data_IF_509673416111
#
_entry.id   IF_509673416111
#
_cell.length_a   1.000
_cell.length_b   1.000
_cell.length_c   1.000
_cell.angle_alpha   90.00
_cell.angle_beta   90.00
_cell.angle_gamma   90.00
#
_symmetry.space_group_name_H-M   'P 1'
#
loop_
_entity.id
_entity.type
_entity.pdbx_description
1 polymer ?
#
# COMPACT_ATOMS: atom_id res chain seq x y z
N UNK A 1 -26.23 -5.88 8.23
CA UNK A 1 -25.16 -4.74 7.88
C UNK A 1 -25.20 -3.43 9.21
N UNK A 2 -26.14 -2.37 9.07
CA UNK A 2 -25.89 -1.49 9.56
C UNK A 2 -26.94 -1.26 10.84
N UNK A 3 -26.80 -2.59 11.89
CA UNK A 3 -27.00 -2.66 13.70
C UNK A 3 -25.68 -3.71 13.79
N UNK A 4 -24.85 -4.36 13.18
CA UNK A 4 -23.82 -5.01 13.19
C UNK A 4 -22.98 -4.19 13.44
N UNK A 5 -21.47 -4.74 14.51
CA UNK A 5 -20.39 -4.37 14.69
C UNK A 5 -19.66 -3.85 13.53
N UNK A 6 -19.06 -2.58 13.51
CA UNK A 6 -18.62 -2.19 12.47
C UNK A 6 -17.26 -2.34 11.87
N UNK A 7 -17.24 -2.82 10.42
CA UNK A 7 -16.32 -3.64 9.76
C UNK A 7 -14.67 -3.24 10.48
N UNK A 8 -14.56 -1.50 10.64
CA UNK A 8 -13.13 -1.17 11.10
C UNK A 8 -13.12 -1.60 12.47
N UNK A 9 -13.44 -2.34 12.85
CA UNK A 9 -12.91 -3.36 14.36
C UNK A 9 -13.40 -2.56 15.62
N UNK A 10 -13.97 -1.11 15.62
CA UNK A 10 -14.39 -0.48 17.31
C UNK A 10 -15.24 -1.32 17.31
N UNK A 11 -16.10 -1.89 17.91
CA UNK A 11 -16.57 -2.78 18.36
C UNK A 11 -18.52 -1.90 18.05
N UNK A 12 -18.50 -0.56 18.13
CA UNK A 12 -19.66 0.82 17.43
C UNK A 12 -20.38 -0.24 16.22
N UNK A 13 -21.77 0.24 16.11
CA UNK A 13 -22.71 -0.16 15.61
C UNK A 13 -22.21 0.23 13.75
N UNK A 14 -22.02 -0.04 13.02
CA UNK A 14 -21.65 0.02 11.62
C UNK A 14 -22.63 1.33 11.27
N UNK A 15 -23.64 1.94 11.34
CA UNK A 15 -24.21 3.15 11.21
C UNK A 15 -24.04 4.01 11.69
N UNK A 16 -23.19 3.74 12.55
CA UNK A 16 -22.90 4.95 14.25
C UNK A 16 -21.36 4.84 14.42
N UNK A 17 -20.58 4.42 13.56
CA UNK A 17 -19.64 4.46 12.92
C UNK A 17 -18.94 4.92 11.44
N UNK A 18 -18.71 3.92 10.65
CA UNK A 18 -18.08 4.17 9.33
C UNK A 18 -19.20 3.94 8.47
N UNK A 19 -20.40 3.26 8.38
CA UNK A 19 -20.94 2.99 7.38
C UNK A 19 -21.89 4.18 7.24
N UNK A 20 -22.41 4.49 5.87
CA UNK A 20 -22.99 5.80 5.41
C UNK A 20 -23.82 5.11 4.11
N UNK A 21 -24.97 5.07 4.46
CA UNK A 21 -26.08 4.45 3.84
C UNK A 21 -25.77 2.98 3.15
N UNK A 22 -25.79 2.53 1.99
CA UNK A 22 -25.61 0.72 1.42
C UNK A 22 -24.39 1.61 0.73
N UNK A 23 -23.59 0.23 2.05
CA UNK A 23 -21.90 0.31 1.25
C UNK A 23 -21.08 0.73 1.38
N UNK A 24 -21.47 2.59 1.57
CA UNK A 24 -20.38 3.47 1.40
C UNK A 24 -20.24 3.78 2.76
N UNK A 25 -18.41 3.69 2.62
CA UNK A 25 -17.53 3.34 4.05
C UNK A 25 -17.10 4.70 4.15
N UNK A 26 -16.99 5.11 5.30
CA UNK A 26 -16.37 6.76 5.66
C UNK A 26 -15.00 6.24 6.62
N UNK A 27 -14.21 6.25 6.66
CA UNK A 27 -13.22 5.77 7.58
C UNK A 27 -12.06 6.90 7.76
N UNK A 28 -11.35 7.46 8.86
CA UNK A 28 -10.67 8.43 8.95
C UNK A 28 -8.94 7.91 8.29
N UNK A 29 -8.05 8.54 7.79
CA UNK A 29 -6.67 8.16 7.97
C UNK A 29 -6.42 8.31 9.66
N UNK A 30 -5.10 6.81 9.45
CA UNK A 30 -4.40 7.42 11.26
C UNK A 30 -3.59 8.65 11.32
N UNK A 31 -3.99 8.94 12.39
CA UNK A 31 -3.06 10.13 12.86
C UNK A 31 -1.85 9.95 13.03
N UNK A 32 -0.62 10.64 12.20
CA UNK A 32 0.60 10.36 11.88
C UNK A 32 1.30 11.58 12.50
N UNK A 33 2.41 11.63 13.22
CA UNK A 33 3.01 12.82 13.84
C UNK A 33 4.65 12.66 13.85
N UNK A 34 4.96 12.71 12.48
CA UNK A 34 6.43 12.93 12.75
C UNK A 34 7.52 14.18 12.53
N UNK A 35 6.64 14.88 12.80
CA UNK A 35 7.30 16.42 13.04
C UNK A 35 7.11 16.98 14.69
N UNK A 36 6.02 16.11 15.01
CA UNK A 36 5.88 16.29 16.98
C UNK A 36 5.45 15.26 17.12
N UNK A 37 6.77 14.31 17.32
CA UNK A 37 6.91 13.28 17.98
C UNK A 37 7.11 12.85 19.89
N UNK A 38 7.56 14.74 20.21
CA UNK A 38 7.58 14.51 21.74
C UNK A 38 9.18 14.19 21.89
N UNK A 39 10.03 14.31 20.79
CA UNK A 39 11.66 14.25 21.36
C UNK A 39 12.21 15.50 20.73
N UNK A 40 13.52 15.38 20.81
CA UNK A 40 14.49 16.46 20.08
C UNK A 40 15.64 15.89 19.78
N UNK A 41 16.16 15.87 18.92
CA UNK A 41 17.88 16.01 18.23
C UNK A 41 17.37 15.21 16.86
N UNK A 42 18.17 15.09 16.50
CA UNK A 42 18.69 14.32 14.96
C UNK A 42 19.46 12.37 14.94
N UNK A 43 19.07 11.76 14.25
CA UNK A 43 19.39 10.68 14.30
C UNK A 43 20.12 10.22 12.38
N UNK A 44 21.06 10.10 12.63
CA UNK A 44 21.73 9.62 11.19
C UNK A 44 21.34 8.60 11.08
N UNK A 45 21.16 8.07 9.81
CA UNK A 45 20.24 6.67 9.45
C UNK A 45 18.74 7.22 9.46
N UNK A 46 18.19 7.69 9.60
CA UNK A 46 17.02 8.28 9.57
C UNK A 46 16.37 8.76 8.56
N UNK A 47 15.11 8.46 7.61
CA UNK A 47 14.88 9.59 6.68
C UNK A 47 14.35 10.73 7.39
N UNK A 48 14.15 10.62 8.36
CA UNK A 48 13.03 11.60 8.95
C UNK A 48 14.22 12.62 9.78
N UNK A 49 15.28 12.36 9.70
CA UNK A 49 16.38 13.20 10.54
C UNK A 49 16.13 14.53 10.69
N UNK A 50 16.10 15.49 9.46
CA UNK A 50 15.41 16.68 9.25
C UNK A 50 14.85 17.44 10.08
N UNK A 51 13.79 16.74 10.39
CA UNK A 51 12.54 16.80 11.33
C UNK A 51 13.23 17.46 12.80
N UNK A 52 14.21 16.71 13.09
CA UNK A 52 14.71 17.30 14.27
C UNK A 52 14.29 16.56 15.41
N UNK A 53 12.93 15.84 15.09
CA UNK A 53 12.04 15.19 16.30
C UNK A 53 12.82 13.48 16.19
N UNK A 54 14.20 13.33 16.14
CA UNK A 54 14.40 12.00 16.62
C UNK A 54 14.47 11.46 17.41
N UNK A 55 14.47 10.30 17.62
CA UNK A 55 15.31 9.50 19.21
C UNK A 55 16.83 9.11 19.05
N UNK A 56 17.50 8.29 19.41
CA UNK A 56 18.75 7.65 19.64
C UNK A 56 19.68 6.85 18.82
N UNK A 57 17.70 5.74 19.18
CA UNK A 57 17.83 4.18 18.93
C UNK A 57 17.28 4.32 17.40
N UNK A 58 18.02 3.70 16.22
CA UNK A 58 17.54 3.33 15.18
C UNK A 58 16.26 1.98 15.43
N UNK A 59 15.34 1.72 14.49
CA UNK A 59 15.46 0.15 14.26
C UNK A 59 15.33 -0.13 13.13
N UNK A 60 15.28 -1.65 13.14
CA UNK A 60 15.31 -2.43 12.11
C UNK A 60 13.96 -2.68 11.93
N UNK A 61 13.34 -2.27 10.95
CA UNK A 61 12.07 -2.08 10.35
C UNK A 61 12.29 -2.85 8.85
N UNK A 62 11.50 -3.76 8.60
CA UNK A 62 11.37 -4.02 7.26
C UNK A 62 10.75 -3.15 5.95
N UNK A 63 11.23 -3.77 4.68
CA UNK A 63 10.80 -2.49 3.59
C UNK A 63 9.70 -2.76 3.49
N UNK A 64 8.89 -3.86 3.70
CA UNK A 64 7.52 -4.33 3.61
C UNK A 64 6.81 -4.96 5.10
N UNK A 65 6.23 -3.96 6.26
CA UNK A 65 5.59 -4.23 6.81
C UNK A 65 5.57 -5.88 7.30
N UNK A 66 6.45 -5.45 8.97
CA UNK A 66 6.53 -7.67 9.42
C UNK A 66 4.77 -7.82 9.20
N UNK A 67 3.76 -7.47 9.83
CA UNK A 67 2.52 -7.91 9.81
C UNK A 67 2.20 -8.38 8.09
N UNK A 68 2.30 -7.71 7.21
CA UNK A 68 2.03 -8.41 6.07
C UNK A 68 2.96 -9.50 5.54
N UNK A 69 4.25 -9.20 5.84
CA UNK A 69 5.38 -10.25 5.60
C UNK A 69 4.76 -11.56 5.90
N UNK A 70 4.57 -11.44 7.72
CA UNK A 70 3.91 -12.50 8.20
C UNK A 70 2.46 -12.92 7.95
N UNK A 71 1.62 -11.99 7.38
CA UNK A 71 0.33 -12.44 6.81
C UNK A 71 0.22 -13.38 5.06
N UNK A 72 1.55 -12.94 4.36
CA UNK A 72 1.72 -13.66 3.04
C UNK A 72 2.45 -15.22 3.68
N UNK A 73 3.54 -15.14 4.95
CA UNK A 73 4.09 -16.48 5.59
C UNK A 73 5.42 -16.84 5.36
N UNK A 74 6.51 -17.46 6.01
CA UNK A 74 7.10 -17.54 6.64
C UNK A 74 8.73 -17.71 5.70
N UNK A 75 7.95 -17.87 4.38
CA UNK A 75 9.15 -17.55 3.21
C UNK A 75 8.21 -16.78 2.20
N UNK A 76 8.78 -15.88 0.93
CA UNK A 76 8.01 -15.47 0.15
C UNK A 76 8.95 -15.25 -1.23
N UNK A 77 8.33 -15.06 -2.13
CA UNK A 77 9.29 -14.64 -3.26
C UNK A 77 9.03 -13.48 -4.23
N UNK A 78 10.76 -13.16 -3.86
CA UNK A 78 11.01 -11.68 -4.45
C UNK A 78 11.61 -11.44 -5.52
N UNK A 79 11.09 -10.39 -6.25
CA UNK A 79 11.80 -9.79 -7.60
C UNK A 79 12.17 -8.31 -7.41
N UNK A 80 13.25 -7.66 -8.37
CA UNK A 80 13.40 -6.40 -8.49
C UNK A 80 14.03 -5.97 -7.57
N UNK A 81 14.65 -6.24 -6.82
CA UNK A 81 15.79 -5.87 -5.63
C UNK A 81 17.16 -6.40 -6.18
N UNK A 82 18.57 -5.08 -6.14
CA UNK A 82 19.47 -5.30 -6.62
C UNK A 82 19.98 -6.06 -6.46
N UNK A 83 20.46 -7.28 -5.36
CA UNK A 83 20.74 -8.02 -5.16
C UNK A 83 20.32 -9.60 -5.52
N UNK A 84 19.04 -9.55 -6.36
CA UNK A 84 18.69 -10.28 -7.51
C UNK A 84 19.09 -10.67 -8.58
N UNK A 85 19.61 -9.55 -9.49
CA UNK A 85 20.35 -9.21 -10.46
C UNK A 85 19.19 -9.70 -11.60
N UNK A 86 17.89 -9.00 -11.72
CA UNK A 86 17.07 -9.54 -11.99
C UNK A 86 16.50 -11.05 -12.15
N UNK A 87 16.50 -11.75 -11.24
CA UNK A 87 15.91 -13.16 -10.48
C UNK A 87 14.87 -12.79 -9.70
N UNK A 88 13.98 -13.92 -9.65
CA UNK A 88 13.21 -14.25 -8.77
C UNK A 88 13.91 -15.31 -7.03
N UNK A 89 13.65 -14.52 -6.29
CA UNK A 89 14.26 -15.64 -5.53
C UNK A 89 13.02 -15.77 -4.12
N UNK A 90 12.79 -17.12 -3.31
CA UNK A 90 12.36 -16.93 -1.95
C UNK A 90 13.23 -16.62 -1.28
N UNK A 91 12.64 -15.81 0.23
CA UNK A 91 13.59 -15.33 1.03
C UNK A 91 12.95 -15.41 2.28
N UNK A 92 13.69 -15.44 3.54
CA UNK A 92 13.33 -15.10 5.00
C UNK A 92 12.88 -14.05 5.07
N UNK A 93 11.60 -13.58 5.86
CA UNK A 93 10.96 -12.28 6.34
C UNK A 93 12.36 -11.46 6.79
N UNK A 94 12.95 -11.70 7.71
CA UNK A 94 14.17 -11.60 7.87
C UNK A 94 14.89 -10.58 7.39
N UNK A 95 15.05 -10.98 5.72
CA UNK A 95 16.66 -10.48 5.15
C UNK A 95 16.21 -9.33 4.20
N UNK A 96 14.55 -8.83 4.83
CA UNK A 96 13.89 -7.99 4.18
C UNK A 96 13.58 -6.82 4.97
N UNK A 97 14.97 -6.72 6.40
CA UNK A 97 15.10 -5.35 7.09
C UNK A 97 15.93 -4.03 6.33
N UNK A 98 15.52 -3.33 7.08
CA UNK A 98 16.56 -1.98 7.15
C UNK A 98 16.12 -1.14 8.07
N UNK A 99 17.99 -0.59 8.22
CA UNK A 99 17.90 0.26 9.44
C UNK A 99 17.68 1.71 9.26
N UNK A 100 16.19 2.23 8.47
CA UNK A 100 16.36 3.56 7.95
C UNK A 100 15.66 4.24 8.51
N UNK A 101 14.65 4.16 10.12
CA UNK A 101 14.13 5.22 10.55
C UNK A 101 14.51 4.77 12.16
N UNK A 102 14.44 6.17 13.22
CA UNK A 102 14.38 5.53 14.40
C UNK A 102 13.19 5.23 15.07
N UNK A 103 13.70 4.74 16.09
CA UNK A 103 12.26 4.03 16.69
C UNK A 103 11.07 4.88 16.66
N UNK A 104 11.04 6.32 17.04
CA UNK A 104 10.21 6.79 17.62
C UNK A 104 9.45 7.28 16.00
N UNK A 105 10.02 7.87 14.88
CA UNK A 105 9.47 7.15 13.85
C UNK A 105 8.73 6.45 13.38
N UNK A 106 9.96 5.12 13.61
CA UNK A 106 8.88 4.04 13.53
C UNK A 106 7.71 3.77 13.70
N UNK A 107 7.65 3.94 15.22
CA UNK A 107 6.16 3.49 16.00
C UNK A 107 5.37 4.84 15.85
N UNK A 108 5.77 6.61 15.65
CA UNK A 108 4.88 6.96 14.55
C UNK A 108 4.21 6.63 13.45
N UNK A 109 4.89 6.19 12.65
CA UNK A 109 4.32 5.45 11.21
C UNK A 109 3.90 3.95 11.33
N UNK A 110 3.60 3.46 12.83
CA UNK A 110 3.01 2.06 13.29
C UNK A 110 1.50 1.85 12.37
N UNK A 111 0.68 2.70 12.92
CA UNK A 111 -0.54 2.41 12.30
C UNK A 111 -0.88 2.22 11.16
N UNK A 112 0.18 2.71 10.41
CA UNK A 112 -0.04 2.95 8.86
C UNK A 112 0.56 1.20 8.20
N UNK A 113 1.40 0.37 8.97
CA UNK A 113 1.58 -0.76 9.27
C UNK A 113 0.42 -1.98 9.65
N UNK A 114 -0.09 -1.39 10.33
CA UNK A 114 -1.45 -1.80 11.19
C UNK A 114 -2.24 -2.12 10.32
N UNK A 115 -2.92 -0.77 9.37
CA UNK A 115 -3.50 -0.62 8.11
C UNK A 115 -3.65 -1.81 7.22
N UNK A 116 -2.38 -1.73 6.52
CA UNK A 116 -1.72 -2.70 5.37
C UNK A 116 -1.47 -3.91 5.70
N UNK A 117 -1.37 -4.62 6.98
CA UNK A 117 -1.78 -5.87 8.15
C UNK A 117 -3.08 -5.75 7.27
N UNK A 118 -3.95 -5.50 7.89
CA UNK A 118 -5.58 -5.83 7.69
C UNK A 118 -5.76 -5.66 6.20
N UNK A 119 -5.60 -5.09 5.63
CA UNK A 119 -5.60 -4.79 4.55
C UNK A 119 -5.09 -6.42 3.35
N UNK A 120 -3.64 -6.88 3.53
CA UNK A 120 -3.14 -7.57 3.05
C UNK A 120 -3.24 -9.28 3.37
N UNK A 121 -3.88 -9.15 4.55
CA UNK A 121 -4.95 -10.36 5.54
C UNK A 121 -6.01 -10.62 4.84
N UNK A 122 -7.06 -8.99 4.57
CA UNK A 122 -8.38 -9.21 3.78
C UNK A 122 -8.01 -10.27 2.47
N UNK A 123 -6.93 -9.32 1.57
CA UNK A 123 -6.60 -9.94 0.00
C UNK A 123 -6.55 -11.22 0.39
N UNK A 124 -5.13 -11.98 1.09
CA UNK A 124 -5.20 -13.17 1.06
C UNK A 124 -6.37 -14.05 1.11
N UNK A 125 -7.40 -13.54 2.42
CA UNK A 125 -8.64 -14.24 2.35
C UNK A 125 -9.64 -14.88 1.17
N UNK A 126 -9.36 -14.03 0.37
CA UNK A 126 -10.15 -13.80 -1.11
C UNK A 126 -10.36 -15.20 -1.45
N UNK A 127 -9.35 -15.91 -1.58
CA UNK A 127 -9.06 -17.54 -2.35
C UNK A 127 -9.27 -18.67 -1.27
N UNK A 128 -10.04 -17.84 -0.20
CA UNK A 128 -10.23 -18.67 0.88
C UNK A 128 -12.05 -19.39 0.90
N UNK A 129 -13.11 -19.03 0.15
CA UNK A 129 -14.07 -19.24 -0.03
C UNK A 129 -14.83 -18.45 1.06
N UNK A 130 -16.20 -18.37 0.62
CA UNK A 130 -17.01 -17.69 1.73
C UNK A 130 -17.21 -16.38 1.84
N UNK A 131 -18.27 -15.65 2.88
CA UNK A 131 -18.80 -14.09 2.38
C UNK A 131 -17.87 -13.83 3.67
N UNK A 132 -16.74 -12.89 3.22
CA UNK A 132 -16.27 -11.61 4.12
C UNK A 132 -15.98 -10.28 3.39
N UNK A 133 -16.16 -9.54 4.59
CA UNK A 133 -16.41 -7.64 4.12
C UNK A 133 -15.26 -7.21 5.10
N UNK A 134 -14.12 -6.92 5.03
CA UNK A 134 -13.52 -6.24 5.22
C UNK A 134 -13.46 -4.60 5.17
N UNK A 135 -12.92 -3.68 5.99
CA UNK A 135 -12.59 -2.20 6.30
C UNK A 135 -11.82 -2.16 6.47
N UNK A 136 -10.55 -1.12 5.49
CA UNK A 136 -9.91 -0.11 5.47
C UNK A 136 -9.71 1.29 5.22
N UNK A 137 -8.31 2.00 5.51
CA UNK A 137 -9.07 3.36 5.00
C UNK A 137 -7.40 3.25 4.04
N UNK A 138 -8.45 4.04 2.82
CA UNK A 138 -7.72 3.93 1.62
C UNK A 138 -6.28 4.90 1.73
N UNK A 139 -6.78 5.70 2.59
CA UNK A 139 -5.32 7.08 2.90
C UNK A 139 -4.10 6.87 3.87
N UNK A 140 -4.64 5.04 4.75
CA UNK A 140 -3.67 4.44 5.28
C UNK A 140 -2.83 3.55 4.61
N UNK A 141 -3.22 2.88 3.41
CA UNK A 141 -2.57 2.03 2.61
C UNK A 141 -1.42 3.07 1.73
N UNK A 142 -2.05 4.43 1.31
CA UNK A 142 -1.89 5.12 0.07
C UNK A 142 -0.15 5.98 0.60
N UNK A 143 -0.67 6.03 2.56
CA UNK A 143 1.07 6.68 3.11
C UNK A 143 2.01 5.60 3.13
N UNK A 144 0.98 4.57 3.68
CA UNK A 144 2.13 2.80 3.99
C UNK A 144 2.74 2.49 2.61
N UNK A 145 2.17 2.54 1.79
CA UNK A 145 2.81 2.59 0.53
C UNK A 145 4.08 3.50 0.06
N UNK A 146 3.75 4.57 0.12
CA UNK A 146 5.01 5.66 0.12
C UNK A 146 6.11 5.62 1.22
N UNK A 147 5.52 5.30 2.66
CA UNK A 147 6.28 4.85 3.56
C UNK A 147 7.37 3.54 3.17
N UNK A 148 6.88 2.53 2.34
CA UNK A 148 7.46 1.52 1.62
C UNK A 148 8.30 1.67 1.01
N UNK A 149 7.90 2.70 -0.51
CA UNK A 149 8.26 3.17 -1.39
C UNK A 149 10.26 4.05 -0.58
N UNK A 150 9.61 4.95 0.10
CA UNK A 150 10.38 5.67 0.54
C UNK A 150 11.66 4.76 1.27
N UNK A 151 11.78 3.65 2.32
CA UNK A 151 12.29 2.50 2.76
C UNK A 151 13.58 2.01 1.65
N UNK A 152 12.58 1.65 0.57
CA UNK A 152 13.79 0.86 -0.77
C UNK A 152 14.26 2.35 -1.04
N UNK A 153 13.96 3.43 -1.48
CA UNK A 153 14.86 4.36 -1.87
C UNK A 153 16.39 5.28 -0.90
N UNK A 154 15.87 5.11 0.43
CA UNK A 154 16.69 5.21 1.38
C UNK A 154 17.87 4.29 1.59
N UNK A 155 17.23 2.45 1.37
CA UNK A 155 18.18 1.50 1.88
C UNK A 155 18.97 1.53 0.49
N UNK A 156 19.01 1.97 -0.83
CA UNK A 156 19.26 1.77 -1.73
C UNK A 156 19.21 0.66 -2.26
N UNK A 157 18.29 0.13 -2.21
CA UNK A 157 17.46 -1.17 -2.68
C UNK A 157 16.39 -1.25 -4.07
N UNK A 158 16.51 0.02 -4.47
CA UNK A 158 15.70 0.45 -6.11
C UNK A 158 16.71 -0.31 -7.36
N UNK A 159 15.80 -0.85 -7.59
CA UNK A 159 16.62 -1.24 -9.26
C UNK A 159 15.47 -0.69 -10.37
N UNK A 160 16.46 0.02 -11.17
CA UNK A 160 15.48 0.37 -12.71
C UNK A 160 15.95 -0.81 -13.62
N UNK A 161 15.37 -1.39 -14.58
CA UNK A 161 16.27 -1.90 -15.18
C UNK A 161 17.48 -2.76 -15.87
N UNK A 162 17.71 -3.02 -14.22
CA UNK A 162 19.09 -4.17 -13.99
C UNK A 162 19.96 -3.33 -13.26
N UNK A 163 20.08 -2.09 -13.08
CA UNK A 163 21.02 -1.07 -12.61
C UNK A 163 20.37 -0.57 -11.33
N UNK A 164 21.06 -0.30 -10.16
CA UNK A 164 20.98 0.40 -8.97
C UNK A 164 21.02 1.70 -9.23
N UNK A 165 19.46 2.46 -8.69
CA UNK A 165 19.42 3.70 -9.04
C UNK A 165 20.16 4.57 -7.10
N UNK A 166 21.21 5.40 -7.72
CA UNK A 166 21.79 5.74 -6.50
C UNK A 166 21.36 7.10 -6.03
N UNK A 167 20.40 7.88 -7.23
CA UNK A 167 19.93 9.37 -6.51
C UNK A 167 18.55 9.38 -7.26
N UNK A 168 17.58 8.60 -6.70
CA UNK A 168 16.58 9.08 -6.62
C UNK A 168 16.29 9.90 -5.82
N UNK A 169 15.47 11.25 -5.74
CA UNK A 169 15.35 12.34 -5.09
C UNK A 169 14.12 11.88 -4.61
N UNK A 170 13.97 12.16 -3.24
CA UNK A 170 12.73 12.07 -2.41
C UNK A 170 11.34 12.57 -2.58
N UNK A 171 10.35 12.63 -2.06
CA UNK A 171 9.50 13.64 -2.52
C UNK A 171 9.36 14.54 -1.81
N UNK A 172 9.45 16.10 -2.31
CA UNK A 172 9.77 17.32 -1.38
C UNK A 172 9.19 17.80 -0.72
N UNK A 173 8.22 17.16 -0.22
CA UNK A 173 7.69 17.16 1.17
C UNK A 173 6.90 16.01 1.55
N UNK A 174 7.70 15.04 2.01
CA UNK A 174 7.66 13.62 2.70
C UNK A 174 6.86 13.52 3.77
N UNK A 175 7.27 14.45 4.89
CA UNK A 175 6.55 14.22 5.85
C UNK A 175 5.12 15.18 5.93
N UNK A 176 4.55 15.83 4.96
CA UNK A 176 3.61 16.25 4.72
C UNK A 176 2.68 15.06 4.49
N UNK A 177 3.07 14.56 3.07
CA UNK A 177 2.67 13.21 2.68
C UNK A 177 1.80 12.14 3.51
N UNK A 178 2.52 12.20 4.53
CA UNK A 178 2.79 11.33 5.54
C UNK A 178 1.58 11.64 6.58
N UNK A 179 1.70 12.58 7.34
CA UNK A 179 0.76 13.39 7.99
C UNK A 179 -0.38 14.03 8.18
N UNK A 180 -0.66 14.24 6.38
CA UNK A 180 -2.31 14.83 6.35
C UNK A 180 -2.05 14.00 4.84
N UNK A 181 -3.36 13.07 4.74
CA UNK A 181 -3.65 12.17 3.91
C UNK A 181 -4.86 13.25 2.67
N UNK A 182 -4.82 14.34 2.90
CA UNK A 182 -5.65 15.22 1.82
C UNK A 182 -4.42 16.35 1.14
N UNK A 183 -3.32 16.35 1.39
CA UNK A 183 -2.13 16.93 0.75
C UNK A 183 -1.78 16.65 -0.20
N UNK A 184 -2.36 15.32 -1.04
CA UNK A 184 -2.25 14.86 -2.05
C UNK A 184 -2.42 15.45 -3.24
N UNK A 185 -1.56 15.61 -4.31
CA UNK A 185 -2.07 16.64 -5.58
C UNK A 185 -3.49 15.17 -6.84
N UNK A 186 -4.40 16.23 -7.23
CA UNK A 186 -5.36 15.59 -7.63
C UNK A 186 -4.65 14.31 -8.53
N UNK A 187 -5.22 13.16 -8.86
CA UNK A 187 -4.67 12.08 -9.28
C UNK A 187 -3.40 11.38 -9.00
N UNK A 188 -2.69 11.94 -7.53
CA UNK A 188 -1.45 11.14 -7.03
C UNK A 188 -2.39 10.79 -6.04
N UNK A 189 -1.95 9.45 -5.55
CA UNK A 189 -2.27 8.62 -4.48
C UNK A 189 -2.70 6.84 -5.51
N UNK A 190 -3.46 6.30 -4.57
CA UNK A 190 -3.54 4.71 -5.10
C UNK A 190 -4.54 4.59 -6.36
N UNK A 191 -4.08 3.61 -7.10
CA UNK A 191 -4.35 3.16 -8.14
C UNK A 191 -4.52 1.85 -8.00
N UNK A 192 -6.05 0.96 -8.31
CA UNK A 192 -5.42 -0.43 -8.48
C UNK A 192 -5.56 -0.72 -9.90
N UNK A 193 -4.87 -1.57 -10.55
CA UNK A 193 -4.79 -2.26 -12.22
C UNK A 193 -5.49 -3.33 -12.06
N UNK A 194 -6.23 -3.53 -12.76
CA UNK A 194 -7.30 -4.42 -12.99
C UNK A 194 -8.24 -4.56 -14.23
N UNK A 195 -7.52 -5.76 -14.74
CA UNK A 195 -8.11 -5.90 -16.13
C UNK A 195 -9.34 -6.93 -16.12
N UNK A 196 -10.69 -6.96 -16.61
CA UNK A 196 -11.81 -8.03 -16.74
C UNK A 196 -10.85 -9.57 -17.26
N UNK A 197 -11.21 -10.61 -16.27
CA UNK A 197 -10.87 -11.43 -16.39
C UNK A 197 -9.31 -11.86 -15.90
N UNK A 198 -8.49 -10.93 -14.93
CA UNK A 198 -7.64 -11.31 -14.09
C UNK A 198 -7.79 -12.46 -13.31
N UNK A 199 -6.35 -13.43 -13.73
CA UNK A 199 -6.10 -14.58 -12.60
C UNK A 199 -5.64 -14.60 -11.36
N UNK A 200 -6.25 -14.74 -10.62
CA UNK A 200 -5.31 -14.01 -9.29
C UNK A 200 -4.16 -15.36 -8.81
N UNK A 201 -3.38 -15.32 -8.75
CA UNK A 201 -2.42 -16.37 -8.88
C UNK A 201 -2.73 -16.89 -7.08
N UNK A 202 -2.31 -17.61 -6.80
CA UNK A 202 -2.21 -18.50 -5.40
C UNK A 202 -0.72 -18.87 -4.66
N UNK A 203 0.21 -17.63 -5.50
CA UNK A 203 1.68 -18.12 -5.32
C UNK A 203 1.75 -16.31 -4.07
N UNK A 204 2.46 -16.66 -3.15
CA UNK A 204 2.71 -15.42 -2.06
C UNK A 204 4.34 -14.75 -2.37
N UNK A 205 3.60 -13.99 -3.75
CA UNK A 205 4.70 -12.92 -4.63
C UNK A 205 4.59 -11.81 -4.23
N UNK A 206 5.65 -11.33 -4.22
CA UNK A 206 5.31 -10.00 -3.43
C UNK A 206 6.58 -8.87 -4.47
N UNK A 207 6.26 -8.08 -5.28
CA UNK A 207 7.16 -7.35 -6.26
C UNK A 207 6.95 -6.02 -5.89
N UNK A 208 7.77 -4.97 -5.54
CA UNK A 208 7.37 -3.66 -5.84
C UNK A 208 8.44 -2.83 -6.48
N UNK A 209 7.88 -2.74 -7.19
CA UNK A 209 8.97 -1.89 -8.61
C UNK A 209 8.70 -0.45 -8.30
N UNK A 210 9.85 0.70 -8.18
CA UNK A 210 9.95 2.00 -8.61
C UNK A 210 8.85 2.52 -9.81
N UNK A 211 8.23 3.21 -9.80
CA UNK A 211 7.95 4.37 -10.93
C UNK A 211 8.93 5.57 -11.37
N UNK A 212 9.26 5.43 -12.44
CA UNK A 212 10.47 6.85 -12.66
C UNK A 212 9.79 7.47 -13.41
N UNK A 213 10.13 8.89 -13.43
CA UNK A 213 10.26 10.20 -14.64
C UNK A 213 11.82 9.72 -15.18
N UNK A 214 10.96 9.85 -17.02
CA UNK A 214 11.80 8.69 -17.90
C UNK A 214 12.60 10.27 -18.63
N UNK A 215 12.77 11.58 -18.21
CA UNK A 215 13.17 12.62 -18.29
C UNK A 215 14.37 12.99 -17.59
N UNK A 216 13.76 12.86 -15.84
CA UNK A 216 14.06 13.48 -14.58
C UNK A 216 15.07 12.47 -14.00
N UNK A 217 14.71 11.23 -13.90
CA UNK A 217 14.81 10.17 -13.31
C UNK A 217 14.74 9.87 -12.35
N UNK A 218 13.54 11.54 -11.53
CA UNK A 218 13.06 11.23 -10.47
C UNK A 218 12.15 9.80 -9.66
N UNK A 219 11.83 9.46 -8.68
CA UNK A 219 10.80 8.51 -8.26
C UNK A 219 9.49 9.14 -8.15
N UNK A 220 8.74 8.53 -9.03
CA UNK A 220 7.08 9.40 -9.30
C UNK A 220 6.07 8.46 -8.57
N UNK A 221 6.58 7.00 -8.30
CA UNK A 221 5.74 6.22 -7.86
C UNK A 221 6.34 5.12 -7.52
N UNK A 222 5.04 3.81 -7.25
CA UNK A 222 5.77 2.18 -7.12
C UNK A 222 4.49 1.76 -7.73
N UNK A 223 4.85 0.36 -8.15
CA UNK A 223 3.75 -0.75 -8.60
C UNK A 223 4.06 -1.83 -7.64
N UNK A 224 3.38 -2.06 -6.61
CA UNK A 224 3.15 -3.00 -5.45
C UNK A 224 2.57 -4.34 -6.35
N UNK A 225 3.29 -5.45 -6.69
CA UNK A 225 2.19 -6.30 -7.22
C UNK A 225 2.19 -7.39 -5.69
N UNK A 226 1.12 -7.85 -5.64
CA UNK A 226 0.86 -8.97 -4.30
C UNK A 226 -0.32 -9.72 -4.64
N UNK A 227 -0.56 -10.87 -4.24
CA UNK A 227 -1.54 -12.08 -3.98
C UNK A 227 -2.32 -12.05 -5.59
N UNK A 228 -1.13 -11.07 -6.78
CA UNK A 228 -2.52 -11.09 -8.19
C UNK A 228 -2.86 -9.67 -8.52
N UNK A 229 -2.83 -9.00 -7.50
CA UNK A 229 -3.20 -7.81 -7.75
C UNK A 229 -2.07 -6.63 -8.09
N UNK A 230 -2.45 -5.64 -9.13
CA UNK A 230 -1.22 -4.42 -9.29
C UNK A 230 -1.40 -2.92 -8.46
N UNK A 231 -1.15 -2.49 -7.70
CA UNK A 231 -1.61 -1.62 -6.58
C UNK A 231 -0.75 -0.41 -6.85
N UNK A 232 -0.78 0.51 -7.48
CA UNK A 232 0.04 1.37 -7.92
C UNK A 232 0.31 2.86 -6.83
N UNK A 233 0.91 3.11 -6.61
CA UNK A 233 1.52 4.76 -6.39
C UNK A 233 1.96 5.48 -7.07
N UNK A 234 1.44 6.79 -7.11
CA UNK A 234 1.64 8.08 -7.94
C UNK A 234 2.07 8.70 -6.73
N UNK A 235 2.77 9.75 -6.78
CA UNK A 235 3.23 10.74 -5.25
C UNK A 235 3.09 12.25 -6.25
N UNK A 236 2.83 12.36 -7.22
CA UNK A 236 2.42 14.01 -8.18
C UNK A 236 1.37 13.51 -8.80
N UNK A 237 0.97 15.15 -9.14
CA UNK A 237 -0.62 14.77 -9.63
C UNK A 237 -0.59 14.05 -11.23
N UNK A 238 -1.39 13.24 -11.31
CA UNK A 238 -1.61 12.64 -12.66
C UNK A 238 -2.69 12.53 -13.41
N UNK A 239 -2.50 12.76 -14.85
CA UNK A 239 -3.69 12.87 -15.99
C UNK A 239 -3.77 11.29 -16.16
N UNK A 240 -4.77 11.07 -16.92
CA UNK A 240 -4.76 9.45 -17.25
C UNK A 240 -4.81 9.94 -18.86
N UNK A 241 -3.96 8.92 -19.48
CA UNK A 241 -3.94 9.19 -21.10
C UNK A 241 -4.34 7.97 -21.51
N UNK A 242 -4.92 7.97 -22.63
CA UNK A 242 -4.99 7.13 -23.70
C UNK A 242 -3.78 5.88 -23.89
N UNK A 243 -3.52 4.93 -23.63
CA UNK A 243 -2.52 3.92 -24.32
C UNK A 243 -1.49 3.52 -22.95
N UNK A 244 -1.80 4.57 -21.95
CA UNK A 244 -0.87 4.68 -20.33
C UNK A 244 -1.41 3.13 -19.92
N UNK A 245 -0.39 2.55 -19.07
CA UNK A 245 -0.17 1.76 -18.25
C UNK A 245 -1.33 1.61 -17.52
N UNK A 246 -1.82 2.86 -16.85
CA UNK A 246 -3.27 3.31 -15.95
C UNK A 246 -4.22 4.09 -16.95
N UNK A 247 -4.40 3.27 -17.95
CA UNK A 247 -5.28 3.90 -18.90
C UNK A 247 -6.81 2.95 -18.37
N UNK A 248 -7.07 1.82 -17.98
CA UNK A 248 -7.88 0.99 -17.23
C UNK A 248 -7.66 1.08 -15.98
N UNK A 249 -6.62 1.46 -15.07
CA UNK A 249 -6.42 1.65 -13.76
C UNK A 249 -7.80 2.46 -13.22
N UNK A 250 -8.34 2.23 -11.62
CA UNK A 250 -9.15 2.53 -10.70
C UNK A 250 -8.05 3.80 -10.11
N UNK A 251 -8.73 4.80 -10.31
CA UNK A 251 -8.09 5.72 -9.04
C UNK A 251 -8.83 5.36 -7.92
N UNK A 252 -8.01 5.85 -6.40
CA UNK A 252 -8.86 5.21 -4.99
C UNK A 252 -10.19 4.84 -5.40
N UNK A 253 -10.13 3.60 -5.45
CA UNK A 253 -11.52 2.65 -5.83
C UNK A 253 -12.32 2.79 -4.21
N UNK A 254 -13.53 2.92 -4.35
CA UNK A 254 -14.37 2.42 -2.99
C UNK A 254 -14.11 1.20 -1.99
N UNK A 255 -14.17 0.36 -3.31
CA UNK A 255 -14.08 -1.08 -2.63
C UNK A 255 -13.23 -2.13 -4.12
N UNK A 256 -12.93 -3.18 -3.76
CA UNK A 256 -12.89 -4.57 -4.73
C UNK A 256 -13.72 -5.62 -4.60
N UNK A 257 -14.53 -6.01 -5.15
CA UNK A 257 -15.25 -7.18 -4.80
C UNK A 257 -14.99 -8.47 -5.07
N UNK A 258 -14.37 -9.44 -5.01
CA UNK A 258 -14.25 -10.33 -5.81
C UNK A 258 -15.37 -11.66 -5.57
N UNK A 259 -15.90 -12.41 -6.63
CA UNK A 259 -16.95 -12.88 -6.78
C UNK A 259 -16.47 -14.23 -7.31
N UNK A 260 -16.60 -15.62 -6.30
CA UNK A 260 -16.02 -16.64 -6.83
C UNK A 260 -16.93 -17.47 -6.75
N UNK A 261 -17.19 -18.86 -7.11
CA UNK A 261 -18.48 -20.07 -7.22
C UNK A 261 -18.89 -20.23 -5.43
N UNK A 262 -17.86 -20.53 -5.15
CA UNK A 262 -17.63 -20.54 -3.13
C UNK A 262 -17.80 -19.27 -2.04
N UNK A 263 -18.21 -17.82 -2.64
CA UNK A 263 -19.02 -16.58 -1.79
C UNK A 263 -18.64 -15.88 -2.82
N UNK A 264 -19.11 -14.38 -2.26
CA UNK A 264 -18.13 -13.05 -2.43
C UNK A 264 -17.25 -12.71 -1.26
N UNK A 265 -16.24 -11.98 -1.19
CA UNK A 265 -15.46 -11.09 -0.48
C UNK A 265 -15.11 -10.02 -1.26
N UNK A 266 -15.39 -8.79 -0.46
CA UNK A 266 -15.14 -7.63 -0.38
C UNK A 266 -14.29 -6.45 0.57
N UNK A 267 -13.38 -6.08 -0.27
CA UNK A 267 -12.93 -5.22 0.45
C UNK A 267 -12.84 -4.17 0.71
N UNK A 268 -13.52 -2.87 1.25
CA UNK A 268 -13.84 -1.82 1.02
C UNK A 268 -12.18 -1.18 1.21
N UNK A 269 -11.58 -0.09 1.01
CA UNK A 269 -11.29 1.34 0.49
C UNK A 269 -12.13 2.59 1.15
N UNK A 270 -12.10 3.00 2.56
CA UNK A 270 -12.65 4.25 2.87
C UNK A 270 -11.55 5.40 2.91
N UNK A 271 -12.56 6.70 2.40
CA UNK A 271 -11.64 7.75 2.19
C UNK A 271 -12.56 8.55 2.84
N UNK A 272 -11.88 9.42 3.03
CA UNK A 272 -12.69 10.88 4.50
C UNK A 272 -12.34 11.80 2.95
N UNK A 273 -13.55 12.02 1.75
CA UNK A 273 -13.11 13.27 1.19
C UNK A 273 -14.68 13.47 0.75
N UNK A 274 -14.72 13.83 -0.03
CA UNK A 274 -16.32 14.75 -1.44
C UNK A 274 -15.90 13.53 -2.46
N UNK A 275 -15.19 13.32 -2.90
CA UNK A 275 -14.46 12.51 -4.28
C UNK A 275 -15.54 11.27 -4.63
N UNK A 276 -15.72 10.94 -5.71
CA UNK A 276 -16.58 9.86 -6.30
C UNK A 276 -15.49 8.84 -6.14
N UNK A 277 -14.99 7.40 -5.18
CA UNK A 277 -14.41 6.89 -5.76
C UNK A 277 -15.38 5.58 -6.16
N UNK A 278 -15.22 4.62 -7.28
CA UNK A 278 -15.51 3.81 -8.58
C UNK A 278 -14.94 2.27 -7.55
N UNK A 279 -16.40 1.79 -7.24
CA UNK A 279 -16.19 -0.24 -6.84
C UNK A 279 -15.57 -0.99 -8.11
N UNK A 280 -14.93 -1.78 -7.84
CA UNK A 280 -14.31 -2.91 -8.52
C UNK A 280 -15.47 -4.07 -8.82
N UNK A 281 -15.29 -5.16 -9.73
CA UNK A 281 -16.14 -6.06 -9.36
C UNK A 281 -15.15 -7.02 -10.38
N UNK A 282 -14.82 -8.25 -9.57
CA UNK A 282 -14.18 -9.16 -10.28
C UNK A 282 -14.56 -10.28 -9.90
N UNK A 283 -14.99 -10.98 -10.97
CA UNK A 283 -15.79 -12.32 -11.02
C UNK A 283 -14.40 -13.34 -11.41
N UNK A 284 -14.01 -14.52 -10.68
CA UNK A 284 -13.38 -15.80 -11.03
C UNK A 284 -14.10 -16.55 -11.21
N UNK A 285 -14.15 -16.57 -12.55
CA UNK A 285 -14.73 -18.48 -13.43
C UNK A 285 -15.56 -18.18 -13.80
N UNK A 286 -15.86 -17.71 -15.77
CA UNK A 286 -15.91 -18.46 -16.71
C UNK A 286 -14.80 -18.94 -18.00
N UNK A 287 -14.58 -19.99 -17.75
CA UNK A 287 -13.55 -19.96 -18.58
C UNK A 287 -14.23 -19.24 -20.35
N UNK A 288 -13.37 -18.41 -20.82
CA UNK A 288 -14.00 -18.22 -22.61
C UNK A 288 -14.82 -19.46 -22.94
N UNK A 289 -15.69 -19.04 -24.02
CA UNK A 289 -16.02 -19.94 -25.00
C UNK A 289 -14.66 -20.35 -25.78
N UNK A 290 -14.01 -21.60 -25.68
CA UNK A 290 -13.53 -22.11 -26.76
C UNK A 290 -14.19 -21.70 -28.27
N UNK A 291 -13.57 -21.55 -29.39
CA UNK A 291 -14.55 -21.10 -30.50
C UNK A 291 -14.43 -22.57 -31.04
#
# INVERSE_FOLDING_TARGET
MREAPCLCGSGKKAKRCCLRGTNHWRLPGSEVRVRNTGQQGHRDGCYLHDLGSCHTALSSEHYISRGVLDALGPKIQVSGFPWLKGETKTVGIQSLTTNVLCRVHNSALSPLDQAATRFITAMKAIGVGGNHHEVVSGHDIERWLLKSLVALTVSKNLMLEGQRVETAGLPGDLPHLLEDPRSWAPGAGLWLVHREGDVFPTTADIELRPLFDAETGAVKGADLRILGFSIVLLIDAYRRKPGSPLEHAVYRPADFTVRTSSGTRMVALAWMDDQFHPSILIETGVPAPTP
#
